data_IF_866764174013
#
_entry.id   IF_866764174013
#
_cell.length_a   1.000
_cell.length_b   1.000
_cell.length_c   1.000
_cell.angle_alpha   90.00
_cell.angle_beta   90.00
_cell.angle_gamma   90.00
#
_symmetry.space_group_name_H-M   'P 1'
#
loop_
_entity.id
_entity.type
_entity.pdbx_description
1 polymer ?
#
# COMPACT_ATOMS: atom_id res chain seq x y z
N UNK A 1 -15.03 4.40 -16.14
CA UNK A 1 -13.98 3.09 -15.58
C UNK A 1 -14.95 1.81 -14.92
N UNK A 2 -14.42 0.75 -14.78
CA UNK A 2 -15.65 -0.22 -14.91
C UNK A 2 -15.32 -0.63 -13.19
N UNK A 3 -16.55 -0.91 -12.49
CA UNK A 3 -16.27 -0.98 -10.79
C UNK A 3 -14.87 -1.90 -10.82
N UNK A 4 -14.86 -3.30 -11.73
CA UNK A 4 -13.58 -3.90 -11.00
C UNK A 4 -12.18 -3.32 -11.21
N UNK A 5 -12.33 -1.61 -12.45
CA UNK A 5 -10.58 -1.32 -12.27
C UNK A 5 -10.58 -0.80 -10.98
N UNK A 6 -11.53 -0.23 -9.96
CA UNK A 6 -11.74 0.54 -9.05
C UNK A 6 -11.57 -0.43 -7.87
N UNK A 7 -11.88 -1.79 -8.18
CA UNK A 7 -11.47 -2.52 -6.73
C UNK A 7 -9.86 -2.80 -6.74
N UNK A 8 -9.51 -2.48 -7.88
CA UNK A 8 -8.00 -3.00 -7.98
C UNK A 8 -7.14 -1.72 -7.45
N UNK A 9 -7.48 -0.61 -7.12
CA UNK A 9 -6.72 0.84 -6.68
C UNK A 9 -6.99 0.97 -5.39
N UNK A 10 -7.43 0.08 -4.58
CA UNK A 10 -7.75 0.41 -3.36
C UNK A 10 -6.40 0.14 -3.01
N UNK A 11 -5.22 -0.72 -3.02
CA UNK A 11 -3.99 -1.01 -3.18
C UNK A 11 -3.08 0.67 -3.39
N UNK A 12 -3.17 1.06 -4.52
CA UNK A 12 -2.45 2.18 -5.41
C UNK A 12 -2.55 3.45 -4.65
N UNK A 13 -4.55 3.64 -4.05
CA UNK A 13 -5.16 4.73 -3.23
C UNK A 13 -4.05 4.65 -1.92
N UNK A 14 -4.32 3.09 -0.95
CA UNK A 14 -3.45 3.11 0.26
C UNK A 14 -2.09 3.67 0.10
N UNK A 15 -1.09 2.94 -0.79
CA UNK A 15 -0.24 3.68 -0.73
C UNK A 15 0.27 5.02 -1.31
N UNK A 16 -0.80 6.09 -1.77
CA UNK A 16 -0.60 7.15 -2.02
C UNK A 16 -0.16 7.73 -3.52
N UNK A 17 -0.05 6.80 -4.05
CA UNK A 17 0.58 6.70 -5.78
C UNK A 17 -0.21 7.10 -7.02
N UNK A 18 -2.13 6.87 -6.67
CA UNK A 18 -2.86 7.48 -7.55
C UNK A 18 -2.65 8.88 -7.72
N UNK A 19 -2.98 9.29 -9.05
CA UNK A 19 -2.86 10.73 -9.28
C UNK A 19 -4.36 11.23 -8.68
N UNK A 20 -4.65 12.67 -8.84
CA UNK A 20 -5.58 13.22 -8.04
C UNK A 20 -7.00 12.84 -8.72
N UNK A 21 -6.51 12.80 -10.05
CA UNK A 21 -7.82 12.14 -10.56
C UNK A 21 -8.50 10.96 -10.55
N UNK A 22 -7.82 10.19 -10.46
CA UNK A 22 -8.26 8.94 -10.16
C UNK A 22 -8.48 8.44 -8.75
N UNK A 23 -7.51 9.55 -7.35
CA UNK A 23 -7.79 8.98 -6.25
C UNK A 23 -9.22 9.74 -6.12
N UNK A 24 -9.67 10.60 -6.48
CA UNK A 24 -10.99 11.25 -6.55
C UNK A 24 -12.39 10.54 -6.73
N UNK A 25 -12.26 9.46 -8.12
CA UNK A 25 -13.07 8.41 -8.46
C UNK A 25 -13.17 7.61 -7.48
N UNK A 26 -12.47 7.01 -6.75
CA UNK A 26 -11.53 6.12 -5.74
C UNK A 26 -12.49 6.57 -4.55
N UNK A 27 -12.31 7.68 -4.41
CA UNK A 27 -13.01 8.22 -2.60
C UNK A 27 -14.89 8.07 -3.09
N UNK A 28 -15.26 8.57 -4.51
CA UNK A 28 -16.49 8.47 -4.46
C UNK A 28 -17.00 6.64 -4.35
N UNK A 29 -16.85 6.46 -4.96
CA UNK A 29 -16.54 4.48 -5.16
C UNK A 29 -16.28 4.09 -3.87
N UNK A 30 -15.68 4.74 -2.77
CA UNK A 30 -15.33 3.91 -1.80
C UNK A 30 -16.54 4.28 -0.62
N UNK A 31 -17.07 5.29 -0.98
CA UNK A 31 -18.53 5.84 -0.01
C UNK A 31 -19.93 4.69 -0.28
N UNK A 32 -19.97 4.10 -1.71
CA UNK A 32 -20.83 3.24 -1.82
C UNK A 32 -20.55 1.72 -1.42
N UNK A 33 -19.20 1.33 -1.59
CA UNK A 33 -18.39 0.47 -1.72
C UNK A 33 -18.00 -0.29 -0.06
N UNK A 34 -18.66 -1.30 0.52
CA UNK A 34 -17.96 -1.59 1.67
C UNK A 34 -16.91 -2.74 1.43
N UNK A 35 -17.15 -3.41 0.78
CA UNK A 35 -15.18 -4.22 0.36
C UNK A 35 -14.27 -3.33 -0.15
N UNK A 36 -14.11 -2.26 -0.34
CA UNK A 36 -12.97 -1.10 -0.78
C UNK A 36 -12.78 -0.46 0.46
N UNK A 37 -14.14 -0.79 1.54
CA UNK A 37 -13.43 -0.08 2.98
C UNK A 37 -12.75 -1.09 3.85
N UNK A 38 -13.18 -2.34 3.85
CA UNK A 38 -12.42 -3.13 4.60
C UNK A 38 -11.05 -3.59 3.69
N UNK A 39 -11.10 -3.81 2.84
CA UNK A 39 -9.62 -3.75 2.01
C UNK A 39 -8.69 -2.85 2.46
N UNK A 40 -9.08 -1.37 2.54
CA UNK A 40 -8.68 -0.16 2.61
C UNK A 40 -8.31 -0.39 4.24
N UNK A 41 -8.92 -0.64 5.22
CA UNK A 41 -8.03 -0.85 6.41
C UNK A 41 -7.58 -1.84 6.78
N UNK A 42 -7.64 -3.30 6.19
CA UNK A 42 -6.41 -4.19 5.83
C UNK A 42 -5.39 -3.48 5.01
N UNK A 43 -5.07 -2.94 4.50
CA UNK A 43 -4.34 -2.06 3.42
C UNK A 43 -3.30 -1.19 4.60
N UNK A 44 -4.24 -0.44 5.47
CA UNK A 44 -3.73 0.02 6.52
C UNK A 44 -2.89 0.04 7.04
N UNK A 45 -2.58 -1.74 7.86
CA UNK A 45 -1.77 -2.44 8.37
C UNK A 45 0.13 -2.64 7.47
N UNK A 46 -0.97 -3.20 6.65
CA UNK A 46 0.65 -3.39 5.44
C UNK A 46 1.05 -1.57 4.91
N UNK A 47 0.65 -0.93 4.54
CA UNK A 47 1.32 0.59 4.44
C UNK A 47 2.13 1.06 5.56
N UNK A 48 1.54 0.39 7.02
CA UNK A 48 2.05 1.05 8.13
C UNK A 48 3.47 0.05 8.19
N UNK A 49 3.46 -0.63 7.82
CA UNK A 49 4.58 -1.87 7.73
C UNK A 49 5.77 -1.54 6.72
N UNK A 50 5.51 -1.05 5.76
CA UNK A 50 6.35 -0.64 4.61
C UNK A 50 6.58 0.73 4.64
N UNK A 51 6.07 1.53 5.76
CA UNK A 51 6.64 3.10 6.38
C UNK A 51 7.84 2.95 7.01
N UNK A 52 7.73 1.83 7.92
CA UNK A 52 8.59 1.26 8.93
C UNK A 52 9.74 0.97 8.22
N UNK A 53 9.75 -0.07 7.33
CA UNK A 53 10.76 -1.01 6.77
C UNK A 53 11.03 0.36 5.98
N UNK A 54 10.74 1.41 5.25
CA UNK A 54 11.31 2.88 4.96
C UNK A 54 12.02 3.19 5.28
N UNK A 55 11.11 4.10 7.03
CA UNK A 55 12.21 4.47 7.74
C UNK A 55 13.67 3.82 8.58
N UNK A 56 13.41 2.91 8.60
CA UNK A 56 14.64 1.69 9.39
C UNK A 56 15.81 1.40 7.80
N UNK A 57 15.34 1.47 6.56
CA UNK A 57 16.49 1.20 5.80
C UNK A 57 16.68 2.04 4.91
N UNK A 58 18.25 2.57 4.82
CA UNK A 58 18.70 3.24 4.08
C UNK A 58 18.52 3.66 2.86
N UNK A 59 18.23 4.62 1.92
CA UNK A 59 18.54 4.68 0.85
C UNK A 59 18.78 4.30 -0.34
N UNK A 60 20.05 3.87 0.03
CA UNK A 60 21.04 2.84 -0.65
C UNK A 60 21.44 1.74 -0.49
N UNK A 61 19.96 0.49 -0.18
CA UNK A 61 20.37 -0.58 -0.15
C UNK A 61 20.50 -1.00 -1.62
N UNK A 62 21.30 -2.04 -1.52
CA UNK A 62 21.45 -2.74 -3.02
C UNK A 62 20.60 -3.30 -3.22
N UNK A 63 19.48 -3.95 -4.53
CA UNK A 63 18.72 -5.04 -4.92
C UNK A 63 18.69 -6.17 -4.53
N UNK A 64 19.89 -6.18 -3.72
CA UNK A 64 20.04 -7.91 -2.91
C UNK A 64 20.55 -7.06 -1.93
N UNK A 65 20.21 -6.80 -0.72
CA UNK A 65 20.02 -6.71 0.56
C UNK A 65 20.98 -8.08 1.12
N UNK A 66 22.06 -8.53 1.69
CA UNK A 66 21.91 -9.79 2.48
C UNK A 66 21.09 -9.39 3.87
N UNK A 67 20.55 -10.40 4.64
CA UNK A 67 19.95 -10.55 5.51
C UNK A 67 20.81 -10.13 7.05
N UNK A 68 21.24 -9.58 7.63
CA UNK A 68 21.33 -9.10 8.47
C UNK A 68 21.39 -10.49 9.63
N UNK A 69 23.13 -10.11 9.75
CA UNK A 69 23.62 -11.81 10.97
C UNK A 69 22.63 -11.94 11.79
N UNK A 70 21.62 -11.35 12.47
CA UNK A 70 20.79 -11.94 13.86
C UNK A 70 19.73 -12.03 13.24
N UNK A 71 19.36 -12.21 11.98
CA UNK A 71 17.85 -12.74 11.01
C UNK A 71 18.20 -14.38 10.92
N UNK A 72 19.63 -14.67 11.16
CA UNK A 72 20.22 -15.86 10.40
C UNK A 72 20.19 -16.96 11.93
N UNK A 73 20.89 -16.23 12.49
CA UNK A 73 21.64 -16.78 13.91
C UNK A 73 20.37 -17.32 15.17
N UNK A 74 19.19 -17.57 14.43
CA UNK A 74 17.98 -17.82 14.95
C UNK A 74 18.10 -18.98 16.18
#
# INVERSE_FOLDING_TARGET
MRTLDLHRDVGAYSLGVLDAADAFRFEDHLMECPQCALLLADFGGVKAQLDEYTRRTPAEVAPFAAASPGLLTG
#
